data_IF_697994304928
#
_entry.id   IF_697994304928
#
_cell.length_a   1.000
_cell.length_b   1.000
_cell.length_c   1.000
_cell.angle_alpha   90.00
_cell.angle_beta   90.00
_cell.angle_gamma   90.00
#
_symmetry.space_group_name_H-M   'P 1'
#
loop_
_entity.id
_entity.type
_entity.pdbx_description
1 polymer ?
#
# COMPACT_ATOMS: atom_id res chain seq x y z
N UNK A 1 23.19 6.79 9.30
CA UNK A 1 22.75 6.53 10.40
C UNK A 1 21.79 5.72 10.84
N UNK A 2 21.81 5.21 11.95
CA UNK A 2 20.97 3.79 12.55
C UNK A 2 19.11 4.97 13.01
N UNK A 3 18.36 4.39 12.17
CA UNK A 3 17.01 5.40 12.29
C UNK A 3 16.53 5.33 14.09
N UNK A 4 16.39 6.41 14.46
CA UNK A 4 15.85 6.53 16.00
C UNK A 4 14.29 7.36 15.90
N UNK A 5 13.64 6.82 16.08
CA UNK A 5 11.98 7.05 16.03
C UNK A 5 11.65 8.12 17.19
N UNK A 6 12.87 8.55 18.21
CA UNK A 6 12.90 9.41 18.96
C UNK A 6 12.92 10.39 18.43
N UNK A 7 13.78 11.16 17.66
CA UNK A 7 14.10 12.34 17.02
C UNK A 7 12.71 12.60 16.24
N UNK A 8 11.53 11.91 16.14
CA UNK A 8 10.46 12.07 15.79
C UNK A 8 9.52 13.25 16.81
N UNK A 9 10.25 13.73 17.93
CA UNK A 9 9.58 14.40 18.90
C UNK A 9 10.21 15.74 18.82
N UNK A 10 11.27 15.97 17.68
CA UNK A 10 12.32 17.24 17.74
C UNK A 10 12.00 17.67 17.45
N UNK A 11 12.47 19.20 17.09
CA UNK A 11 12.00 20.27 16.14
C UNK A 11 12.42 19.52 14.69
N UNK A 12 11.64 20.10 13.54
CA UNK A 12 12.22 19.50 12.37
C UNK A 12 13.74 20.39 12.02
N UNK A 13 13.73 21.25 12.34
CA UNK A 13 15.01 22.11 12.22
C UNK A 13 16.47 20.92 12.66
N UNK A 14 15.81 20.05 13.78
CA UNK A 14 16.82 19.73 14.78
C UNK A 14 17.41 18.16 14.49
N UNK A 15 15.98 17.68 14.12
CA UNK A 15 15.93 15.89 13.73
C UNK A 15 16.91 16.28 12.09
N UNK A 16 17.57 14.44 12.60
CA UNK A 16 18.28 14.57 10.59
C UNK A 16 17.17 14.19 9.43
N UNK A 17 17.35 14.26 8.43
CA UNK A 17 16.48 13.88 7.74
C UNK A 17 16.28 12.22 7.44
N UNK A 18 14.89 12.07 7.62
CA UNK A 18 14.18 10.25 7.32
C UNK A 18 14.11 10.29 6.17
N UNK A 19 14.30 9.38 5.77
CA UNK A 19 13.93 7.95 4.36
C UNK A 19 13.59 6.91 4.66
N UNK A 20 12.17 6.47 4.27
CA UNK A 20 11.70 5.15 4.31
C UNK A 20 12.57 5.08 2.90
N UNK A 21 13.03 3.56 2.99
CA UNK A 21 12.80 2.66 1.67
C UNK A 21 12.01 1.18 1.43
N UNK A 22 11.45 1.13 0.55
CA UNK A 22 10.31 -0.15 0.64
C UNK A 22 10.87 -0.90 -0.49
N UNK A 23 11.67 -2.40 -0.82
CA UNK A 23 11.29 -2.93 -1.31
C UNK A 23 9.97 -4.02 -0.92
N UNK A 24 9.41 -3.93 -2.48
CA UNK A 24 7.93 -3.65 -2.76
C UNK A 24 7.71 -5.66 -3.44
N UNK A 25 8.74 -6.28 -3.76
CA UNK A 25 8.79 -7.31 -4.07
C UNK A 25 8.09 -8.39 -3.22
N UNK A 26 7.29 -9.77 -3.69
CA UNK A 26 6.61 -10.33 -2.78
C UNK A 26 7.34 -11.78 -2.35
N UNK A 27 8.77 -11.88 -3.51
CA UNK A 27 9.63 -12.67 -3.08
C UNK A 27 10.23 -13.07 -1.94
N UNK A 28 10.89 -13.69 -0.87
CA UNK A 28 11.88 -13.78 0.09
C UNK A 28 12.83 -15.47 -0.26
N UNK A 29 14.02 -15.77 0.49
CA UNK A 29 14.58 -16.79 0.16
C UNK A 29 13.89 -17.43 1.55
N UNK A 30 13.22 -17.51 2.30
CA UNK A 30 12.37 -18.37 3.61
C UNK A 30 11.37 -18.31 3.00
N UNK A 31 10.85 -18.53 1.82
CA UNK A 31 9.28 -19.02 1.70
C UNK A 31 9.56 -19.53 -0.12
N UNK A 32 8.18 -20.11 -0.35
CA UNK A 32 8.39 -20.21 -2.49
C UNK A 32 8.29 -18.78 -2.36
N UNK A 33 9.71 -18.55 -3.60
CA UNK A 33 10.20 -19.51 -4.33
C UNK A 33 11.39 -20.11 -4.41
N UNK A 34 11.86 -19.49 -2.76
CA UNK A 34 13.33 -19.83 -2.01
C UNK A 34 14.80 -19.29 -2.56
N UNK A 35 14.15 -17.80 -3.16
CA UNK A 35 15.23 -17.16 -3.44
C UNK A 35 14.51 -15.67 -3.21
N UNK A 36 16.10 -14.63 -2.59
CA UNK A 36 15.81 -13.00 -2.27
C UNK A 36 15.27 -12.53 -3.78
N UNK A 37 14.15 -11.17 -3.57
CA UNK A 37 14.00 -10.47 -4.27
C UNK A 37 15.26 -9.50 -5.00
N UNK A 38 15.44 -8.91 -6.25
CA UNK A 38 16.32 -8.12 -6.37
C UNK A 38 15.66 -6.82 -6.08
N UNK A 39 14.66 -6.63 -5.97
CA UNK A 39 13.78 -5.54 -5.19
C UNK A 39 14.63 -5.26 -3.74
N UNK A 40 14.75 -6.20 -2.92
CA UNK A 40 15.96 -6.23 -1.68
C UNK A 40 17.09 -5.58 -2.18
N UNK A 41 17.88 -6.55 -3.01
CA UNK A 41 19.21 -5.90 -3.43
C UNK A 41 19.49 -4.66 -4.04
N UNK A 42 18.78 -4.16 -4.52
CA UNK A 42 18.46 -2.77 -4.95
C UNK A 42 18.17 -1.77 -4.17
N UNK A 43 17.09 -1.73 -3.10
CA UNK A 43 17.16 -0.99 -1.59
C UNK A 43 18.07 -0.68 -0.84
N UNK A 44 19.04 -1.96 -0.66
CA UNK A 44 20.18 -2.47 0.44
C UNK A 44 21.46 -1.45 -0.61
N UNK A 45 21.46 -1.62 -1.84
CA UNK A 45 22.45 -0.18 -2.59
C UNK A 45 22.24 0.52 -1.95
N UNK A 46 20.73 0.97 -2.74
CA UNK A 46 20.29 2.80 -2.66
C UNK A 46 20.68 3.18 -0.90
N UNK A 47 20.15 2.28 0.25
CA UNK A 47 20.90 2.74 1.56
C UNK A 47 22.19 2.93 1.89
N UNK A 48 23.01 2.32 1.02
CA UNK A 48 24.38 2.51 1.18
C UNK A 48 24.97 3.68 0.53
N UNK A 49 24.35 4.04 -0.22
CA UNK A 49 24.26 5.09 -1.86
C UNK A 49 23.79 6.79 -1.02
N UNK A 50 22.52 6.37 -0.10
CA UNK A 50 22.16 7.85 0.76
C UNK A 50 23.05 8.48 1.54
N UNK A 51 23.06 9.76 1.74
CA UNK A 51 24.15 10.15 2.46
C UNK A 51 24.06 10.21 3.98
N UNK A 52 24.70 9.18 4.23
CA UNK A 52 24.73 8.75 5.97
C UNK A 52 24.83 9.38 7.15
N UNK A 53 24.88 10.57 7.23
CA UNK A 53 23.93 11.40 7.80
C UNK A 53 22.41 11.44 8.34
N UNK A 54 22.27 10.94 7.21
CA UNK A 54 20.69 10.59 7.46
C UNK A 54 20.04 9.50 7.96
N UNK A 55 18.72 9.37 8.53
CA UNK A 55 18.25 8.22 9.23
C UNK A 55 17.97 7.51 7.84
N UNK A 56 18.39 6.79 7.88
CA UNK A 56 18.21 5.69 6.52
C UNK A 56 16.86 4.61 7.04
N UNK A 57 15.88 4.28 7.13
CA UNK A 57 15.30 3.53 7.58
C UNK A 57 14.49 2.24 6.24
N UNK A 58 14.35 1.04 6.09
CA UNK A 58 14.17 0.38 5.12
C UNK A 58 13.05 -0.94 5.29
N UNK A 59 12.06 -1.34 4.66
CA UNK A 59 11.74 -2.28 4.92
C UNK A 59 11.58 -2.94 4.04
N UNK A 60 11.17 -4.18 3.91
CA UNK A 60 11.18 -5.51 2.77
C UNK A 60 9.47 -6.22 2.62
N UNK A 61 8.83 -5.50 1.94
CA UNK A 61 7.71 -5.88 2.47
C UNK A 61 7.19 -8.34 1.74
N UNK A 62 8.36 -8.28 1.18
CA UNK A 62 8.21 -9.70 0.56
C UNK A 62 7.52 -11.14 1.58
N UNK A 63 7.06 -12.16 1.20
CA UNK A 63 6.46 -12.82 1.99
C UNK A 63 7.16 -13.57 2.82
N UNK A 64 7.19 -14.01 3.52
CA UNK A 64 8.04 -14.89 4.53
C UNK A 64 7.22 -15.85 5.36
N UNK A 65 7.67 -17.35 5.36
CA UNK A 65 6.63 -18.21 6.18
C UNK A 65 7.12 -17.93 7.57
N UNK A 66 5.17 -18.27 7.88
CA UNK A 66 5.00 -17.95 9.13
C UNK A 66 4.99 -16.61 9.84
N UNK A 67 5.49 -15.11 8.98
CA UNK A 67 5.11 -13.60 9.05
C UNK A 67 3.40 -13.04 8.89
N UNK A 68 3.53 -12.66 9.68
CA UNK A 68 2.39 -11.75 8.65
C UNK A 68 1.90 -10.96 8.08
N UNK A 69 0.74 -11.25 6.62
CA UNK A 69 0.46 -10.68 5.87
C UNK A 69 -0.18 -9.13 5.84
N UNK A 70 -0.25 -8.44 5.29
CA UNK A 70 -0.42 -7.43 5.03
C UNK A 70 -2.04 -7.62 4.73
N UNK A 71 -2.92 -7.10 5.34
CA UNK A 71 -4.52 -7.46 5.31
C UNK A 71 -5.09 -6.65 4.52
N UNK A 72 -6.08 -6.92 4.15
CA UNK A 72 -6.99 -5.93 3.11
C UNK A 72 -7.40 -4.85 3.73
N UNK A 73 -7.68 -3.53 2.69
CA UNK A 73 -8.71 -2.36 3.21
C UNK A 73 -9.92 -3.33 3.20
N UNK A 74 -10.81 -3.04 4.27
CA UNK A 74 -12.50 -3.41 4.54
C UNK A 74 -13.57 -2.37 4.05
N UNK A 75 -12.38 -1.13 2.97
CA UNK A 75 -13.33 -0.04 2.74
C UNK A 75 -13.98 0.90 3.19
N UNK A 76 -13.92 1.17 4.68
CA UNK A 76 -14.90 2.10 4.86
C UNK A 76 -15.25 3.22 4.33
N UNK A 77 -14.12 3.70 3.89
CA UNK A 77 -14.94 5.08 3.23
C UNK A 77 -15.64 4.53 1.89
N UNK A 78 -15.91 4.14 1.46
CA UNK A 78 -17.35 3.75 0.51
C UNK A 78 -18.56 3.34 1.01
N UNK A 79 -18.45 4.10 2.87
CA UNK A 79 -19.74 3.74 3.72
C UNK A 79 -19.87 5.58 3.94
N UNK A 80 -18.48 5.91 4.40
CA UNK A 80 -18.04 7.48 4.80
C UNK A 80 -16.70 7.60 5.05
N UNK A 81 -16.25 8.54 4.48
CA UNK A 81 -14.72 9.26 4.84
C UNK A 81 -14.29 9.22 6.35
N UNK A 82 -15.57 9.90 7.18
CA UNK A 82 -15.88 10.03 8.52
C UNK A 82 -15.15 8.27 9.04
N UNK A 83 -15.63 7.07 8.38
CA UNK A 83 -15.56 6.09 8.75
C UNK A 83 -14.15 5.13 8.90
N UNK A 84 -13.51 5.80 7.66
CA UNK A 84 -12.00 5.43 6.91
C UNK A 84 -11.14 6.30 8.09
N UNK A 85 -10.42 5.44 9.55
CA UNK A 85 -9.85 6.18 10.75
C UNK A 85 -8.32 6.54 10.46
N UNK A 86 -7.67 7.43 10.53
CA UNK A 86 -6.49 7.43 10.65
C UNK A 86 -5.38 7.55 11.37
N UNK A 87 -4.69 6.79 12.29
CA UNK A 87 -4.36 5.54 11.47
C UNK A 87 -5.04 4.34 11.21
N UNK A 88 -5.24 3.43 10.29
CA UNK A 88 -5.98 2.66 10.12
C UNK A 88 -6.33 1.45 11.13
N UNK A 89 -7.93 1.58 11.62
CA UNK A 89 -8.60 1.21 13.11
C UNK A 89 -8.85 -0.34 12.42
N UNK A 90 -8.51 -1.09 11.49
CA UNK A 90 -9.73 -2.06 10.94
C UNK A 90 -8.80 -3.48 11.78
N UNK A 91 -7.40 -3.36 11.82
CA UNK A 91 -6.49 -4.18 12.40
C UNK A 91 -5.67 -3.60 13.57
N UNK A 92 -4.93 -4.26 14.26
CA UNK A 92 -4.41 -4.23 15.35
C UNK A 92 -3.28 -4.64 15.38
N UNK A 93 -2.18 -3.85 16.45
CA UNK A 93 -0.69 -4.57 16.13
C UNK A 93 -1.01 -5.92 17.04
N UNK A 94 0.13 -6.97 16.96
CA UNK A 94 -0.10 -8.04 17.97
C UNK A 94 -1.18 -8.95 17.87
N UNK A 95 -2.13 -8.84 16.91
CA UNK A 95 -3.38 -9.45 17.08
C UNK A 95 -3.36 -11.04 16.82
N UNK A 96 -3.76 -11.93 17.82
CA UNK A 96 -3.21 -13.64 17.09
C UNK A 96 -4.78 -14.05 16.25
N UNK A 97 -5.40 -13.40 15.99
CA UNK A 97 -6.41 -13.80 14.83
C UNK A 97 -6.70 -13.24 13.99
N UNK A 98 -6.34 -12.26 14.03
CA UNK A 98 -6.10 -11.08 12.55
C UNK A 98 -5.03 -10.57 12.33
N UNK A 99 -3.47 -11.16 12.57
CA UNK A 99 -2.53 -10.79 12.61
C UNK A 99 -1.88 -9.41 10.99
N UNK A 100 -1.54 -8.40 11.08
CA UNK A 100 -0.97 -7.82 9.95
C UNK A 100 -0.03 -6.88 10.22
N UNK A 101 0.48 -7.17 8.98
CA UNK A 101 2.00 -6.99 8.40
C UNK A 101 2.00 -5.42 8.81
N UNK A 102 1.38 -4.35 8.57
CA UNK A 102 1.92 -2.74 8.95
C UNK A 102 1.57 -2.34 10.27
N UNK A 103 0.60 -3.19 11.44
CA UNK A 103 0.88 -2.76 12.31
C UNK A 103 2.12 -3.52 13.06
N UNK A 104 2.06 -4.59 12.99
CA UNK A 104 3.64 -5.08 13.47
C UNK A 104 4.37 -4.65 13.25
N UNK A 105 4.83 -3.79 11.85
CA UNK A 105 5.94 -2.75 11.50
C UNK A 105 5.99 -1.81 12.18
N UNK A 106 4.66 -0.93 12.30
CA UNK A 106 4.57 0.01 12.95
C UNK A 106 4.47 0.90 11.47
N UNK A 107 4.53 0.77 10.50
CA UNK A 107 4.51 1.21 9.25
C UNK A 107 3.78 2.49 9.44
N UNK A 108 2.54 2.53 9.41
CA UNK A 108 1.81 4.18 9.53
C UNK A 108 3.03 5.19 10.04
N UNK A 109 2.96 4.50 11.48
CA UNK A 109 4.19 5.51 12.44
C UNK A 109 5.74 6.05 11.05
N UNK A 110 6.19 4.77 10.79
CA UNK A 110 7.43 5.31 10.02
C UNK A 110 7.05 6.05 8.19
N UNK A 111 6.10 5.75 7.68
CA UNK A 111 5.78 6.50 6.83
C UNK A 111 5.48 7.88 7.16
N UNK A 112 4.90 8.33 8.56
CA UNK A 112 4.50 9.51 8.67
C UNK A 112 5.97 10.39 9.30
N UNK A 113 6.97 9.45 10.21
CA UNK A 113 8.45 9.66 10.54
C UNK A 113 9.28 10.76 9.69
N UNK A 114 9.12 9.75 8.06
CA UNK A 114 9.78 10.06 6.70
C UNK A 114 9.93 11.45 6.44
N UNK A 115 10.47 12.18 5.59
CA UNK A 115 10.66 13.25 4.92
C UNK A 115 10.01 12.77 3.19
N UNK A 116 10.79 11.67 2.98
CA UNK A 116 10.52 10.95 1.84
C UNK A 116 10.46 9.22 1.56
N UNK A 117 9.93 8.83 0.72
CA UNK A 117 9.86 7.63 0.72
C UNK A 117 10.07 7.09 -0.66
N UNK A 118 11.08 5.99 -0.81
CA UNK A 118 11.68 5.39 -1.69
C UNK A 118 11.22 4.06 -2.09
N UNK A 119 10.49 3.52 -2.98
CA UNK A 119 9.98 2.35 -3.48
C UNK A 119 10.29 1.68 -4.96
N UNK A 120 10.80 0.84 -4.46
CA UNK A 120 11.59 0.21 -4.92
C UNK A 120 11.09 -1.51 -5.33
N UNK A 121 10.02 -1.80 -6.62
CA UNK A 121 9.60 -3.02 -7.17
C UNK A 121 9.20 -3.25 -8.36
N UNK A 122 9.15 -4.77 -8.64
CA UNK A 122 9.40 -5.49 -9.34
C UNK A 122 7.10 -4.76 -10.14
N UNK A 123 7.66 -5.24 -11.74
CA UNK A 123 5.86 -5.35 -12.49
C UNK A 123 5.87 -6.85 -12.57
N UNK A 124 4.24 -6.85 -11.61
CA UNK A 124 3.85 -8.22 -12.07
C UNK A 124 2.19 -7.88 -12.76
N UNK A 125 2.37 -8.44 -14.31
CA UNK A 125 1.14 -8.37 -14.96
C UNK A 125 1.04 -7.31 -14.68
N UNK A 126 1.19 -5.98 -15.83
CA UNK A 126 1.13 -5.17 -15.65
C UNK A 126 0.49 -3.94 -14.54
N UNK A 127 0.69 -4.20 -13.76
CA UNK A 127 0.53 -4.00 -12.21
C UNK A 127 1.78 -3.53 -11.01
N UNK A 128 1.73 -2.78 -10.40
CA UNK A 128 2.24 -3.52 -8.84
C UNK A 128 2.57 -4.88 -7.90
N UNK A 129 2.94 -5.18 -7.13
CA UNK A 129 2.50 -6.25 -6.56
C UNK A 129 2.22 -6.06 -5.50
N UNK A 130 1.01 -7.04 -5.19
CA UNK A 130 0.14 -7.75 -4.22
C UNK A 130 0.26 -7.13 -2.75
N UNK A 131 1.47 -7.39 -2.15
CA UNK A 131 1.96 -6.55 -1.34
C UNK A 131 2.17 -5.14 -1.19
N UNK A 132 2.68 -4.56 -2.46
CA UNK A 132 2.70 -3.27 -2.29
C UNK A 132 1.05 -2.36 -2.37
N UNK A 133 0.84 -3.34 -3.47
CA UNK A 133 -0.71 -2.53 -3.35
C UNK A 133 -1.71 -2.62 -1.77
N UNK A 134 -1.31 -3.72 -1.31
CA UNK A 134 -2.38 -3.77 -0.40
C UNK A 134 -1.83 -2.88 1.03
N UNK A 135 -0.39 -2.14 1.04
CA UNK A 135 -0.07 -1.16 2.11
C UNK A 135 -0.42 -0.13 1.29
N UNK A 136 -0.75 0.16 -0.14
CA UNK A 136 -1.14 1.63 -0.31
C UNK A 136 -2.76 1.63 -0.38
N UNK A 137 -3.34 0.18 -0.20
CA UNK A 137 -5.10 -0.08 0.16
C UNK A 137 -5.59 0.53 1.21
N UNK A 138 -4.27 0.02 2.41
CA UNK A 138 -4.99 0.58 3.57
C UNK A 138 -4.24 2.00 3.73
N UNK A 139 -3.81 2.71 2.72
CA UNK A 139 -3.31 4.61 3.60
C UNK A 139 -4.23 5.29 2.73
N UNK A 140 -5.13 4.87 1.91
CA UNK A 140 -6.66 5.48 1.67
C UNK A 140 -7.02 6.77 2.28
N UNK A 141 -6.54 5.89 4.18
CA UNK A 141 -7.14 7.06 5.25
C UNK A 141 -6.00 8.04 5.32
N UNK A 142 -5.28 8.01 4.89
CA UNK A 142 -3.78 9.47 4.99
C UNK A 142 -4.84 10.49 4.43
N UNK A 143 -5.89 10.24 3.09
CA UNK A 143 -6.22 11.42 2.65
C UNK A 143 -7.73 11.43 2.97
N UNK A 144 -7.65 12.56 4.08
CA UNK A 144 -8.97 12.83 4.89
C UNK A 144 -9.62 11.91 5.50
N UNK A 145 -9.22 10.82 6.29
CA UNK A 145 -9.36 10.01 6.92
C UNK A 145 -9.74 10.45 8.78
N UNK A 146 -10.90 9.72 9.24
CA UNK A 146 -10.97 10.41 10.54
C UNK A 146 -10.21 10.13 11.57
N UNK A 147 -9.71 11.17 12.22
CA UNK A 147 -8.27 10.90 13.09
C UNK A 147 -8.79 11.01 14.54
N UNK A 148 -10.28 11.51 14.49
CA UNK A 148 -10.91 11.30 16.08
C UNK A 148 -12.13 10.31 15.96
N UNK A 149 -11.40 8.88 15.98
CA UNK A 149 -12.24 7.66 16.46
C UNK A 149 -13.46 7.67 17.23
N UNK A 150 -13.30 8.15 18.58
CA UNK A 150 -14.36 8.19 19.84
C UNK A 150 -15.68 9.27 18.98
N UNK A 151 -15.51 9.99 17.86
CA UNK A 151 -16.35 10.75 17.54
C UNK A 151 -17.99 9.62 16.39
N UNK A 152 -17.22 8.41 16.25
CA UNK A 152 -17.94 7.32 15.67
C UNK A 152 -18.08 6.58 16.38
N UNK A 153 -18.09 6.59 18.17
CA UNK A 153 -17.98 5.28 18.96
C UNK A 153 -17.46 3.66 18.13
N UNK A 154 -16.15 3.68 17.51
CA UNK A 154 -15.65 2.80 16.96
C UNK A 154 -16.61 1.85 15.77
N UNK A 155 -16.45 2.40 14.74
CA UNK A 155 -17.10 1.80 13.41
C UNK A 155 -18.07 1.75 13.33
N UNK A 156 -19.34 2.44 13.96
CA UNK A 156 -20.21 2.96 13.86
C UNK A 156 -20.38 4.00 12.33
N UNK A 157 -21.10 3.07 11.50
CA UNK A 157 -21.14 3.83 10.35
C UNK A 157 -22.78 4.87 10.19
N UNK A 158 -23.35 4.68 11.00
CA UNK A 158 -24.54 5.66 11.26
C UNK A 158 -24.14 7.39 12.17
N UNK A 159 -23.13 7.10 12.74
CA UNK A 159 -22.44 8.06 13.43
C UNK A 159 -21.49 8.86 12.75
N UNK A 160 -20.20 7.81 12.12
CA UNK A 160 -20.07 8.59 10.52
C UNK A 160 -20.68 9.15 9.64
N UNK A 161 -21.30 8.36 8.69
CA UNK A 161 -22.20 9.68 8.08
C UNK A 161 -22.65 10.66 8.27
N UNK A 162 -23.25 10.60 9.51
CA UNK A 162 -24.03 11.82 10.11
C UNK A 162 -22.82 12.80 10.28
N UNK A 163 -21.67 12.36 11.19
CA UNK A 163 -20.36 12.98 11.13
C UNK A 163 -19.58 13.99 10.15
N UNK A 164 -19.29 13.31 8.92
CA UNK A 164 -19.48 13.71 7.14
C UNK A 164 -20.23 14.95 7.26
N UNK A 165 -21.30 15.30 7.75
CA UNK A 165 -22.32 16.11 6.79
C UNK A 165 -22.06 17.18 7.90
N UNK A 166 -21.35 17.34 9.01
CA UNK A 166 -21.43 18.06 10.15
C UNK A 166 -19.63 19.40 9.25
N UNK A 167 -20.37 20.96 10.00
CA UNK A 167 -19.38 21.77 9.78
C UNK A 167 -17.81 21.39 10.59
N UNK A 168 -17.63 20.35 11.42
CA UNK A 168 -16.75 20.22 12.41
C UNK A 168 -15.85 19.39 11.30
N UNK A 169 -16.29 17.98 10.65
CA UNK A 169 -15.59 17.44 9.45
C UNK A 169 -14.39 17.90 9.14
N UNK A 170 -14.52 19.21 8.32
CA UNK A 170 -13.99 20.23 7.92
C UNK A 170 -12.79 20.18 8.23
N UNK A 171 -12.65 20.82 9.48
CA UNK A 171 -11.37 20.74 10.41
C UNK A 171 -10.55 19.19 10.81
N UNK A 172 -11.32 18.26 10.40
CA UNK A 172 -10.93 17.20 10.60
C UNK A 172 -10.03 16.05 9.27
N UNK A 173 -10.72 16.39 8.55
CA UNK A 173 -10.68 15.94 7.34
C UNK A 173 -9.66 16.66 6.14
N UNK A 174 -8.18 15.74 7.32
CA UNK A 174 -6.99 16.66 6.05
C UNK A 174 -6.09 15.56 5.70
N UNK A 175 -5.11 15.74 4.51
CA UNK A 175 -4.08 15.43 4.14
C UNK A 175 -3.22 15.16 5.24
N UNK A 176 -2.87 14.20 5.72
CA UNK A 176 -2.08 13.20 6.90
C UNK A 176 -0.29 13.47 6.88
N UNK A 177 -0.73 13.09 5.61
CA UNK A 177 1.09 12.83 5.13
C UNK A 177 1.30 13.64 3.97
N UNK A 178 0.65 15.01 3.90
CA UNK A 178 0.60 16.00 3.02
C UNK A 178 2.87 16.75 3.20
N UNK A 179 2.86 17.11 1.69
CA UNK A 179 4.53 17.72 2.18
C UNK A 179 5.37 16.84 1.85
N UNK A 180 5.20 15.57 2.02
CA UNK A 180 5.97 14.51 1.92
C UNK A 180 6.47 14.10 0.27
N UNK A 181 7.85 13.83 -0.11
CA UNK A 181 8.06 13.44 -1.18
C UNK A 181 7.91 11.45 -1.32
N UNK A 182 7.43 11.13 -2.62
CA UNK A 182 7.53 9.58 -3.35
C UNK A 182 8.39 9.54 -3.87
N UNK A 183 9.48 8.45 -4.20
CA UNK A 183 10.17 8.26 -5.86
C UNK A 183 9.59 6.70 -5.85
N UNK A 184 9.28 6.49 -7.13
CA UNK A 184 9.23 4.95 -7.51
C UNK A 184 10.66 4.17 -8.95
N UNK A 185 11.06 3.29 -8.16
CA UNK A 185 12.03 2.85 -9.10
C UNK A 185 11.57 1.54 -9.22
N UNK A 186 10.96 1.34 -10.63
CA UNK A 186 10.25 0.20 -11.17
C UNK A 186 10.62 -0.90 -11.62
N UNK A 187 10.45 -1.79 -11.79
CA UNK A 187 10.97 -2.89 -13.08
C UNK A 187 10.51 -4.32 -13.51
N UNK A 188 10.94 -4.21 -14.60
CA UNK A 188 10.61 -5.27 -15.47
C UNK A 188 11.61 -6.14 -16.32
N UNK A 189 11.14 -7.81 -16.58
CA UNK A 189 12.09 -8.45 -17.61
C UNK A 189 11.37 -8.57 -18.94
N UNK A 190 10.35 -7.74 -19.49
CA UNK A 190 9.65 -7.51 -20.98
C UNK A 190 9.30 -9.08 -21.01
N UNK A 191 8.63 -9.49 -19.95
CA UNK A 191 8.50 -11.38 -20.42
C UNK A 191 9.25 -12.45 -20.77
N UNK A 192 10.52 -11.99 -20.22
CA UNK A 192 11.77 -12.81 -20.22
C UNK A 192 11.75 -13.05 -21.78
N UNK A 193 11.90 -14.57 -21.75
CA UNK A 193 12.17 -15.20 -23.16
C UNK A 193 10.62 -16.17 -23.42
N UNK A 194 9.40 -15.26 -23.35
CA UNK A 194 8.24 -15.87 -23.58
C UNK A 194 7.70 -15.48 -25.36
N UNK A 195 8.13 -13.96 -25.35
CA UNK A 195 7.66 -13.63 -26.29
C UNK A 195 8.12 -13.89 -27.27
N UNK A 196 7.72 -14.36 -28.92
CA UNK A 196 7.94 -14.47 -30.22
C UNK A 196 8.64 -13.14 -30.96
N UNK A 197 8.45 -13.18 -31.98
CA UNK A 197 9.06 -12.59 -32.96
C UNK A 197 8.35 -11.29 -33.05
N UNK A 198 7.00 -11.71 -33.20
CA UNK A 198 5.50 -10.71 -33.40
C UNK A 198 5.57 -9.93 -32.10
N UNK A 199 5.92 -10.36 -30.76
CA UNK A 199 5.67 -9.80 -29.68
C UNK A 199 5.00 -10.35 -28.84
N UNK A 200 4.42 -11.94 -29.03
CA UNK A 200 3.14 -12.08 -28.44
C UNK A 200 3.79 -13.57 -27.46
N UNK A 201 3.29 -13.78 -26.58
CA UNK A 201 3.71 -14.82 -26.33
C UNK A 201 3.44 -16.57 -27.00
N UNK A 202 4.51 -16.95 -27.22
CA UNK A 202 5.26 -18.21 -28.10
C UNK A 202 4.33 -19.06 -27.75
N UNK A 203 3.82 -19.51 -26.04
CA UNK A 203 2.45 -20.56 -26.00
C UNK A 203 1.70 -20.71 -26.20
N UNK A 204 1.11 -19.02 -26.71
CA UNK A 204 -0.17 -18.90 -27.09
C UNK A 204 -0.11 -19.06 -28.51
N UNK A 205 -1.98 -19.91 -28.39
CA UNK A 205 -2.14 -20.94 -29.99
C UNK A 205 -2.49 -20.44 -30.67
N UNK A 206 -2.20 -20.58 -31.93
CA UNK A 206 -2.64 -19.84 -33.56
C UNK A 206 -3.78 -19.44 -33.29
N UNK A 207 -5.00 -20.16 -33.05
CA UNK A 207 -6.30 -19.51 -33.29
C UNK A 207 -6.96 -18.43 -32.29
N UNK A 208 -6.06 -18.26 -31.54
CA UNK A 208 -6.03 -17.34 -30.26
C UNK A 208 -5.27 -16.19 -30.49
N UNK A 209 -4.39 -15.97 -31.10
CA UNK A 209 -3.41 -15.16 -31.60
C UNK A 209 -4.53 -13.43 -31.99
N UNK A 210 -5.55 -13.28 -32.59
CA UNK A 210 -6.09 -11.95 -32.85
C UNK A 210 -6.41 -11.61 -31.91
N UNK A 211 -7.00 -12.22 -30.12
CA UNK A 211 -6.42 -11.14 -29.63
C UNK A 211 -5.82 -10.61 -28.62
N UNK A 212 -4.54 -10.91 -28.98
CA UNK A 212 -3.40 -10.70 -28.35
C UNK A 212 -2.35 -9.43 -29.47
N UNK A 213 -3.04 -8.42 -30.03
CA UNK A 213 -2.33 -7.37 -30.85
C UNK A 213 -1.16 -6.45 -29.81
N UNK A 214 0.57 -6.98 -29.86
CA UNK A 214 0.87 -6.27 -28.77
C UNK A 214 0.98 -4.59 -28.96
N UNK A 215 0.75 -3.82 -30.02
CA UNK A 215 0.41 -2.72 -30.07
C UNK A 215 -0.97 -1.72 -29.38
N UNK A 216 -1.88 -3.09 -28.93
CA UNK A 216 -2.87 -2.75 -28.12
C UNK A 216 -2.59 -3.20 -26.59
N UNK A 217 -1.24 -2.98 -26.10
CA UNK A 217 -0.89 -3.40 -24.54
C UNK A 217 -1.09 -2.32 -24.17
N UNK A 218 -1.16 -2.21 -22.66
CA UNK A 218 -2.00 -0.87 -22.00
C UNK A 218 -1.12 0.27 -22.29
N UNK A 219 0.42 0.03 -21.71
CA UNK A 219 1.18 1.46 -21.66
C UNK A 219 2.57 1.35 -22.75
N UNK A 220 2.64 2.75 -22.95
CA UNK A 220 3.71 3.26 -24.12
C UNK A 220 5.20 2.72 -23.18
N UNK A 221 5.11 3.33 -21.84
CA UNK A 221 6.07 3.65 -21.11
C UNK A 221 5.83 2.59 -19.87
N UNK A 222 6.11 1.43 -19.44
CA UNK A 222 5.86 0.45 -18.33
C UNK A 222 5.49 1.32 -17.06
N UNK A 223 6.57 2.13 -16.95
CA UNK A 223 6.19 2.98 -15.32
C UNK A 223 4.97 3.70 -15.05
N UNK A 224 3.81 3.75 -16.10
CA UNK A 224 2.45 3.50 -15.89
C UNK A 224 1.54 2.28 -15.19
N UNK A 225 2.38 0.97 -15.09
CA UNK A 225 2.03 0.35 -14.37
C UNK A 225 1.61 0.67 -12.61
N UNK A 226 2.41 1.61 -12.38
CA UNK A 226 2.20 2.35 -10.81
C UNK A 226 1.46 3.59 -10.45
N UNK A 227 0.99 4.16 -12.20
CA UNK A 227 0.11 5.31 -12.00
C UNK A 227 -0.95 5.46 -11.07
N UNK A 228 -1.38 4.21 -10.44
CA UNK A 228 -2.44 4.23 -8.88
C UNK A 228 -2.12 4.89 -8.14
N UNK A 229 -0.58 3.77 -7.92
CA UNK A 229 0.08 4.53 -6.20
C UNK A 229 0.60 5.57 -6.56
N UNK A 230 0.74 6.25 -7.94
CA UNK A 230 1.66 7.39 -7.80
C UNK A 230 0.40 8.77 -7.77
N UNK A 231 -0.82 8.30 -8.30
CA UNK A 231 -1.91 9.44 -8.51
C UNK A 231 -2.57 9.42 -6.80
N UNK A 232 -2.53 7.87 -6.04
CA UNK A 232 -3.05 8.07 -4.21
C UNK A 232 -1.96 8.96 -3.70
N UNK A 233 -1.02 8.81 -3.82
CA UNK A 233 0.16 9.72 -3.38
C UNK A 233 -0.68 11.17 -3.38
N UNK A 234 -0.35 11.50 -4.91
CA UNK A 234 -0.49 13.10 -5.35
C UNK A 234 -2.05 13.62 -4.98
N UNK A 235 -2.95 12.77 -4.56
CA UNK A 235 -4.27 13.41 -4.36
C UNK A 235 -4.13 13.12 -2.73
N UNK A 236 -3.32 12.57 -2.13
CA UNK A 236 -3.14 12.45 -0.68
C UNK A 236 -1.92 14.24 0.17
N UNK A 237 -1.16 14.84 -1.46
CA UNK A 237 -0.54 15.95 -0.88
C UNK A 237 0.84 15.28 -1.01
N UNK A 238 1.34 14.12 -1.18
CA UNK A 238 2.82 13.46 -1.07
C UNK A 238 3.09 13.63 -2.74
N UNK A 239 4.08 14.68 -2.75
CA UNK A 239 4.40 15.03 -4.06
C UNK A 239 5.68 14.05 -5.17
N UNK A 240 4.93 13.29 -5.83
CA UNK A 240 5.82 12.35 -6.94
C UNK A 240 6.38 13.25 -7.98
N UNK A 241 7.72 13.54 -7.90
CA UNK A 241 8.19 13.90 -9.13
C UNK A 241 8.28 13.18 -10.88
N UNK A 242 8.05 13.78 -11.72
CA UNK A 242 8.77 12.76 -12.86
C UNK A 242 9.73 12.20 -13.10
N UNK A 243 10.72 12.94 -12.26
CA UNK A 243 11.94 12.70 -12.42
C UNK A 243 12.92 11.72 -11.56
N UNK A 244 11.60 11.48 -10.77
CA UNK A 244 11.87 9.97 -9.88
C UNK A 244 10.72 8.79 -9.83
N UNK A 245 9.91 9.08 -10.89
CA UNK A 245 9.55 7.42 -11.26
C UNK A 245 10.06 7.64 -12.40
N UNK A 246 10.67 6.10 -12.50
CA UNK A 246 11.42 5.34 -13.19
C UNK A 246 11.11 4.39 -13.58
N UNK A 247 11.10 3.53 -14.92
CA UNK A 247 11.12 2.17 -15.23
C UNK A 247 12.31 1.88 -15.78
N UNK A 248 12.55 0.22 -15.70
CA UNK A 248 13.63 0.31 -15.92
C UNK A 248 13.94 -1.38 -16.29
N UNK A 249 13.94 -1.58 -18.03
CA UNK A 249 13.73 -3.18 -18.34
C UNK A 249 15.04 -3.83 -18.45
N UNK A 250 15.06 -5.21 -17.94
CA UNK A 250 16.32 -5.55 -18.28
C UNK A 250 15.92 -7.32 -17.63
N UNK A 251 16.86 -8.40 -18.37
CA UNK A 251 16.57 -9.85 -19.10
C UNK A 251 15.52 -10.38 -19.61
N UNK A 252 15.37 -9.04 -20.82
CA UNK A 252 14.42 -9.43 -21.94
C UNK A 252 14.96 -10.66 -22.80
N UNK A 253 14.75 -11.34 -23.32
CA UNK A 253 15.29 -13.07 -23.79
C UNK A 253 16.21 -13.45 -22.79
N UNK A 254 15.80 -13.46 -21.69
CA UNK A 254 16.83 -14.58 -20.85
C UNK A 254 15.34 -15.36 -20.04
N UNK A 255 16.13 -16.10 -19.07
CA UNK A 255 15.28 -17.44 -18.64
C UNK A 255 14.58 -16.66 -17.67
N UNK A 256 14.07 -16.55 -16.96
CA UNK A 256 13.29 -16.02 -15.52
C UNK A 256 14.59 -16.45 -14.89
N UNK A 257 15.01 -17.87 -14.30
CA UNK A 257 16.28 -18.31 -13.71
C UNK A 257 17.76 -17.29 -13.81
N UNK A 258 17.75 -16.97 -14.75
CA UNK A 258 18.60 -16.32 -15.09
C UNK A 258 18.68 -15.05 -15.13
N UNK A 259 17.51 -14.64 -14.37
CA UNK A 259 17.52 -12.75 -14.42
C UNK A 259 17.20 -12.94 -12.93
N UNK A 260 18.31 -13.43 -11.50
CA UNK A 260 18.58 -13.32 -10.35
C UNK A 260 18.97 -12.01 -9.65
N UNK A 261 18.90 -11.97 -8.56
CA UNK A 261 19.85 -10.71 -7.81
C UNK A 261 21.22 -11.17 -7.79
N UNK A 262 21.69 -11.96 -7.66
CA UNK A 262 23.53 -12.43 -8.25
C UNK A 262 22.97 -12.03 -9.80
N UNK A 263 22.38 -11.90 -10.68
CA UNK A 263 23.09 -11.94 -11.96
C UNK A 263 22.64 -10.23 -12.42
N UNK A 264 21.83 -9.66 -11.11
CA UNK A 264 22.17 -8.02 -11.17
C UNK A 264 23.23 -7.30 -11.61
N UNK A 265 24.56 -7.46 -11.50
CA UNK A 265 26.08 -7.49 -11.78
C UNK A 265 26.58 -7.85 -13.35
N UNK A 266 25.74 -8.42 -14.41
CA UNK A 266 25.19 -8.73 -15.60
C UNK A 266 24.61 -7.27 -15.97
N UNK A 267 24.37 -7.16 -15.29
CA UNK A 267 22.93 -5.86 -15.85
C UNK A 267 23.18 -4.50 -15.24
N UNK A 268 24.91 -4.13 -15.74
CA UNK A 268 25.30 -2.61 -15.25
C UNK A 268 24.49 -1.76 -15.56
N UNK A 269 24.32 -1.50 -16.48
CA UNK A 269 22.91 -0.36 -17.58
C UNK A 269 22.15 -0.52 -16.23
N UNK A 270 21.33 -1.83 -15.68
CA UNK A 270 20.33 -1.56 -14.72
C UNK A 270 20.72 -0.43 -13.30
N UNK A 271 22.08 -1.18 -12.87
CA UNK A 271 22.59 -0.25 -11.74
C UNK A 271 22.51 0.58 -11.83
N UNK A 272 23.73 1.09 -13.51
CA UNK A 272 23.62 2.57 -13.09
C UNK A 272 22.39 3.84 -13.43
N UNK A 273 21.11 3.20 -13.64
CA UNK A 273 19.90 3.85 -13.67
C UNK A 273 19.40 3.58 -12.31
N UNK A 274 19.73 3.11 -11.70
CA UNK A 274 19.66 2.87 -9.96
C UNK A 274 19.94 4.00 -9.34
N UNK A 275 21.31 3.91 -9.60
CA UNK A 275 22.49 5.09 -8.83
C UNK A 275 22.26 6.56 -9.00
N UNK A 276 22.24 6.43 -10.39
CA UNK A 276 21.64 7.88 -11.07
C UNK A 276 20.41 8.54 -10.30
N UNK A 277 19.29 7.56 -9.84
CA UNK A 277 18.24 7.90 -9.78
C UNK A 277 17.97 7.80 -8.06
N UNK A 278 18.82 7.02 -7.55
CA UNK A 278 19.19 7.35 -6.28
C UNK A 278 19.67 8.92 -5.98
N UNK A 279 20.95 9.01 -6.79
CA UNK A 279 21.45 10.57 -6.77
C UNK A 279 20.48 11.62 -7.14
N UNK A 280 19.33 11.47 -7.64
CA UNK A 280 18.68 12.46 -8.08
C UNK A 280 17.61 12.53 -7.05
N UNK A 281 16.87 11.34 -6.37
CA UNK A 281 16.30 11.14 -5.20
C UNK A 281 16.63 12.33 -4.00
N UNK A 282 18.49 11.82 -3.50
CA UNK A 282 18.57 12.69 -3.03
C UNK A 282 18.78 14.40 -3.02
N UNK A 283 18.67 14.75 -4.05
CA UNK A 283 19.17 15.94 -4.58
C UNK A 283 18.06 16.42 -4.30
N UNK A 284 16.69 15.90 -4.81
CA UNK A 284 15.51 16.44 -4.59
C UNK A 284 15.35 16.66 -3.07
N UNK A 285 15.31 15.48 -2.37
CA UNK A 285 14.80 15.85 -0.95
C UNK A 285 15.72 16.97 -0.41
N UNK A 286 17.12 16.66 -0.57
CA UNK A 286 17.74 18.18 0.00
C UNK A 286 17.33 19.30 -0.56
N UNK A 287 17.32 19.27 -1.37
CA UNK A 287 16.59 20.45 -1.70
C UNK A 287 15.53 21.18 -1.16
N UNK A 288 14.18 20.36 -0.98
CA UNK A 288 13.32 20.33 -0.75
C UNK A 288 13.15 20.75 0.53
N UNK A 289 13.82 20.37 1.66
CA UNK A 289 14.27 19.91 2.80
C UNK A 289 13.19 19.35 3.66
N UNK A 290 13.17 19.22 4.94
CA UNK A 290 12.70 18.26 5.84
C UNK A 290 11.02 18.79 6.30
N UNK A 291 10.52 17.75 6.42
CA UNK A 291 8.60 17.63 6.22
C UNK A 291 8.38 18.30 7.31
N UNK A 292 7.48 19.30 7.54
CA UNK A 292 6.42 19.19 9.11
C UNK A 292 5.94 18.47 9.06
N UNK A 293 5.92 17.85 10.81
CA UNK A 293 4.87 16.73 10.96
C UNK A 293 3.31 17.69 10.60
N UNK A 294 2.70 16.63 10.16
CA UNK A 294 1.12 16.74 10.43
C UNK A 294 0.32 16.84 11.69
N UNK A 295 -0.91 17.64 11.31
CA UNK A 295 -1.29 17.91 12.95
C UNK A 295 -1.81 16.38 13.90
N UNK A 296 -2.53 15.20 12.99
CA UNK A 296 -2.59 14.11 13.17
C UNK A 296 -1.64 13.29 13.17
N UNK A 297 -0.58 12.82 13.87
CA UNK A 297 0.26 12.08 13.66
C UNK A 297 0.03 10.69 13.88
N UNK A 298 0.66 10.08 13.17
CA UNK A 298 0.72 8.12 13.26
C UNK A 298 1.67 7.90 14.17
N UNK A 299 2.59 8.52 14.34
CA UNK A 299 4.10 8.39 15.25
C UNK A 299 3.23 8.70 16.60
N UNK A 300 3.57 7.95 17.67
CA UNK A 300 3.03 7.80 19.17
C UNK A 300 1.27 7.81 19.32
N UNK A 301 0.70 7.52 18.52
CA UNK A 301 -0.45 7.05 18.13
C UNK A 301 -0.48 4.99 18.61
N UNK A 302 -1.52 5.62 20.14
CA UNK A 302 -2.09 4.14 20.84
C UNK A 302 -3.45 3.87 20.43
N UNK A 303 -3.48 3.14 19.83
CA UNK A 303 -4.92 2.68 19.43
C UNK A 303 -5.80 2.20 20.45
N UNK A 304 -7.17 2.82 20.81
CA UNK A 304 -7.74 2.77 22.01
C UNK A 304 -8.42 1.34 22.29
N UNK A 305 -8.76 0.96 23.33
CA UNK A 305 -9.16 -0.73 23.48
C UNK A 305 -10.50 -0.15 23.27
N UNK A 306 -11.45 -1.32 22.66
CA UNK A 306 -12.64 -1.23 21.70
C UNK A 306 -13.72 -2.57 22.38
N UNK A 307 -13.22 -3.64 23.36
CA UNK A 307 -14.08 -4.52 24.01
C UNK A 307 -15.62 -4.04 24.17
N UNK A 308 -16.06 -2.72 24.65
CA UNK A 308 -17.10 -3.26 24.86
C UNK A 308 -17.84 -2.55 23.50
N UNK A 309 -17.03 -1.76 22.42
CA UNK A 309 -17.31 -1.40 21.09
C UNK A 309 -17.94 -2.68 20.60
N UNK A 310 -16.68 -3.84 20.58
CA UNK A 310 -16.61 -5.08 19.85
C UNK A 310 -17.76 -5.56 19.89
N UNK A 311 -18.06 -5.67 21.27
CA UNK A 311 -19.42 -6.55 21.83
C UNK A 311 -20.74 -5.91 21.01
N UNK A 312 -20.92 -4.75 20.88
CA UNK A 312 -21.59 -3.89 20.40
C UNK A 312 -22.24 -3.78 18.42
N UNK A 313 -20.95 -3.94 18.71
CA UNK A 313 -20.48 -4.94 16.67
C UNK A 313 -21.36 -6.45 16.66
N UNK A 314 -20.59 -6.97 17.61
CA UNK A 314 -21.16 -8.65 17.13
C UNK A 314 -22.78 -8.64 17.22
N UNK A 315 -23.65 -7.63 18.13
CA UNK A 315 -25.00 -7.43 18.65
C UNK A 315 -25.61 -7.09 17.47
N UNK A 316 -24.55 -6.43 16.91
CA UNK A 316 -25.47 -5.49 15.40
C UNK A 316 -25.51 -6.58 14.38
N UNK A 317 -23.97 -7.28 14.41
CA UNK A 317 -23.68 -8.74 13.33
C UNK A 317 -25.15 -9.90 13.18
N UNK A 318 -25.50 -10.15 14.74
CA UNK A 318 -26.53 -11.00 15.00
C UNK A 318 -28.14 -10.57 14.71
N UNK A 319 -28.01 -8.69 14.89
CA UNK A 319 -29.36 -8.65 14.64
C UNK A 319 -29.47 -8.47 12.86
N UNK A 320 -28.52 -8.13 12.23
CA UNK A 320 -28.38 -8.15 10.64
C UNK A 320 -28.86 -9.18 9.91
N UNK A 321 -28.09 -10.38 10.59
CA UNK A 321 -27.91 -11.98 9.82
C UNK A 321 -29.41 -12.58 10.36
N UNK A 322 -30.51 -11.83 10.95
CA UNK A 322 -31.75 -12.37 11.72
C UNK A 322 -32.86 -11.39 10.78
N UNK A 323 -32.27 -10.48 9.88
CA UNK A 323 -33.27 -9.73 9.34
C UNK A 323 -34.20 -8.31 9.84
N UNK A 324 -33.36 -8.03 10.97
CA UNK A 324 -33.92 -7.04 11.96
C UNK A 324 -32.14 -5.85 12.15
N UNK A 325 -32.18 -5.10 11.10
CA UNK A 325 -31.24 -4.22 10.65
C UNK A 325 -31.33 -3.19 11.48
N UNK A 326 -30.94 -2.05 12.07
CA UNK A 326 -31.07 -1.21 12.89
C UNK A 326 -31.97 0.39 11.76
N UNK A 327 -33.03 0.58 12.64
CA UNK A 327 -33.93 1.47 11.70
C UNK A 327 -33.28 2.43 11.10
N UNK A 328 -33.77 2.95 9.69
CA UNK A 328 -33.15 4.05 8.86
C UNK A 328 -31.88 3.94 8.36
N UNK A 329 -31.23 2.92 8.77
CA UNK A 329 -29.55 2.51 8.31
C UNK A 329 -29.50 1.68 6.65
N UNK A 330 -28.48 2.18 6.16
CA UNK A 330 -28.28 1.43 4.73
C UNK A 330 -28.84 0.24 4.62
N UNK A 331 -28.16 -1.21 5.52
CA UNK A 331 -28.80 -2.06 5.56
C UNK A 331 -30.65 -2.13 5.39
N UNK A 332 -31.26 -1.63 6.17
CA UNK A 332 -32.69 -1.59 6.66
C UNK A 332 -33.18 -1.07 5.08
N UNK A 333 -32.79 -0.28 4.75
CA UNK A 333 -33.18 0.29 2.72
C UNK A 333 -33.05 -0.53 2.16
N UNK A 334 -31.67 -1.06 2.09
CA UNK A 334 -31.24 -1.98 1.09
C UNK A 334 -32.60 -3.28 1.12
N UNK A 335 -32.63 -3.83 2.11
CA UNK A 335 -33.62 -4.66 2.41
C UNK A 335 -34.70 -4.48 2.12
N UNK A 336 -35.49 -3.23 2.07
CA UNK A 336 -36.52 -2.70 2.41
C UNK A 336 -37.39 -3.04 0.22
N UNK A 337 -35.91 -2.35 0.06
CA UNK A 337 -35.86 -1.93 -1.93
C UNK A 337 -35.21 -3.72 -2.45
N UNK A 338 -35.54 -4.90 -1.64
CA UNK A 338 -35.21 -6.03 -1.63
C UNK A 338 -33.78 -6.13 -2.86
N UNK A 339 -32.75 -4.69 -2.69
CA UNK A 339 -31.47 -5.52 -3.36
C UNK A 339 -30.76 -6.33 -3.14
N UNK A 340 -30.70 -6.87 -1.98
CA UNK A 340 -29.45 -8.11 -1.45
C UNK A 340 -30.47 -9.13 -0.73
N UNK A 341 -29.94 -9.95 -0.72
CA UNK A 341 -30.58 -11.55 0.18
C UNK A 341 -29.61 -11.66 1.44
N UNK A 342 -29.36 -10.64 2.19
CA UNK A 342 -28.32 -10.68 2.95
C UNK A 342 -28.65 -10.84 4.49
N UNK A 343 -30.08 -12.01 4.60
CA UNK A 343 -30.57 -12.55 5.62
C UNK A 343 -29.89 -14.24 6.17
N UNK A 344 -28.69 -14.42 6.62
CA UNK A 344 -28.59 -15.59 6.63
C UNK A 344 -27.87 -16.03 7.93
N UNK A 345 -28.28 -17.04 8.51
CA UNK A 345 -27.21 -17.65 9.59
C UNK A 345 -26.03 -18.43 9.53
N UNK A 346 -25.28 -18.42 8.12
CA UNK A 346 -24.40 -19.11 7.65
C UNK A 346 -23.66 -17.85 6.84
N UNK A 347 -23.46 -17.15 7.33
CA UNK A 347 -22.58 -15.93 6.86
C UNK A 347 -20.97 -16.40 5.96
N UNK A 348 -20.84 -17.49 6.46
CA UNK A 348 -19.93 -17.98 6.10
C UNK A 348 -19.57 -19.05 4.51
N UNK A 349 -20.69 -19.10 4.16
CA UNK A 349 -21.15 -19.66 3.47
C UNK A 349 -20.64 -19.19 2.02
N UNK A 350 -20.23 -19.67 0.91
CA UNK A 350 -19.86 -18.95 -0.07
C UNK A 350 -21.13 -18.33 -1.21
N UNK A 351 -21.56 -17.68 -1.97
CA UNK A 351 -22.48 -17.16 -2.93
C UNK A 351 -22.83 -18.55 -4.01
N UNK A 352 -21.54 -18.90 -4.25
CA UNK A 352 -21.41 -19.80 -5.34
C UNK A 352 -22.14 -21.80 -4.64
N UNK A 353 -22.23 -21.80 -3.10
CA UNK A 353 -22.50 -22.58 -2.62
C UNK A 353 -24.04 -22.72 -2.50
N UNK A 354 -24.19 -21.13 -1.65
CA UNK A 354 -26.04 -21.08 -2.14
C UNK A 354 -26.73 -21.11 -3.25
N UNK A 355 -25.88 -20.86 -4.42
CA UNK A 355 -26.25 -20.89 -5.62
C UNK A 355 -26.99 -22.24 -6.34
N UNK A 356 -26.50 -23.34 -5.67
CA UNK A 356 -26.01 -24.30 -5.72
C UNK A 356 -26.90 -25.41 -4.97
N UNK A 357 -27.52 -25.12 -3.95
CA UNK A 357 -28.63 -25.95 -2.81
C UNK A 357 -30.38 -24.98 -4.04
#
# INVERSE_FOLDING_TARGET
MKPDDTNGNRPTAERPFRILIIAGSNRRQYNCPGVDSKARTLMLRMADRLPQEWEIDYEDLGNVFARARIQSCNACVSTSMALCVWPCNCYEKDNSKEPDLMWDLDLYARLDLADAWAIIAPINWYAPTSSLKLMFDRLVCMNGGNPREELIEHKNPELAMKLEHTPEWLGLSLNHLEGRTAGFFCYGDGGGDELDQEGRPKLLKHEHKHYFEPNDEPFENDRESYAPLVWQCRYGGIEVPDDLWDYVEFGKNEKYSDNQAEDLPRHDGALKKLDAWTERFAAFVRRKGKVEPGKYRAFGYKAPGHFLRDAQLAWREVRMRTGHPPEASSPAKQQQLGLNRDVTLSPKKSEGEKLRE
#
